data_IF_043388260990
#
_entry.id   IF_043388260990
#
_cell.length_a   1.000
_cell.length_b   1.000
_cell.length_c   1.000
_cell.angle_alpha   90.00
_cell.angle_beta   90.00
_cell.angle_gamma   90.00
#
_symmetry.space_group_name_H-M   'P 1'
#
loop_
_entity.id
_entity.type
_entity.pdbx_description
1 polymer ?
#
# COMPACT_ATOMS: atom_id res chain seq x y z
N UNK A 1 -1.25 -11.81 1.25
CA UNK A 1 -2.91 -11.98 0.26
C UNK A 1 -3.64 -13.32 1.19
N UNK A 2 -4.63 -13.13 1.84
CA UNK A 2 -5.73 -14.67 2.29
C UNK A 2 -6.09 -14.84 1.43
N UNK A 3 -6.68 -16.33 1.44
CA UNK A 3 -7.84 -16.52 0.25
C UNK A 3 -9.21 -16.89 1.05
N UNK A 4 -9.64 -15.70 0.85
CA UNK A 4 -11.27 -15.32 1.43
C UNK A 4 -12.09 -16.06 0.47
N UNK A 5 -13.10 -16.39 1.17
CA UNK A 5 -14.52 -16.81 0.48
C UNK A 5 -14.65 -16.20 -1.28
N UNK A 6 -14.65 -14.29 -0.69
CA UNK A 6 -15.08 -13.24 -1.87
C UNK A 6 -13.87 -13.58 -2.75
N UNK A 7 -12.75 -13.27 -2.19
CA UNK A 7 -11.86 -13.65 -3.52
C UNK A 7 -12.00 -14.66 -4.39
N UNK A 8 -12.22 -16.02 -3.90
CA UNK A 8 -12.49 -17.52 -4.69
C UNK A 8 -13.38 -16.98 -5.54
N UNK A 9 -14.86 -16.66 -5.37
CA UNK A 9 -15.73 -16.25 -5.95
C UNK A 9 -15.19 -15.29 -7.23
N UNK A 10 -14.36 -14.69 -7.33
CA UNK A 10 -13.73 -13.41 -7.79
C UNK A 10 -12.88 -14.42 -9.28
N UNK A 11 -12.15 -14.97 -8.56
CA UNK A 11 -11.23 -16.27 -9.15
C UNK A 11 -12.52 -17.11 -10.29
N UNK A 12 -13.34 -17.34 -9.61
CA UNK A 12 -14.18 -18.76 -10.38
C UNK A 12 -15.12 -17.93 -11.37
N UNK A 13 -15.20 -16.90 -11.01
CA UNK A 13 -15.86 -15.72 -12.44
C UNK A 13 -15.27 -15.03 -13.19
N UNK A 14 -13.49 -15.12 -12.97
CA UNK A 14 -12.84 -14.48 -14.00
C UNK A 14 -12.99 -13.04 -13.39
N UNK A 15 -13.40 -12.27 -12.49
CA UNK A 15 -13.53 -11.26 -12.19
C UNK A 15 -12.25 -10.74 -11.23
N UNK A 16 -10.54 -11.20 -11.81
CA UNK A 16 -9.45 -11.52 -11.25
C UNK A 16 -9.33 -9.51 -10.95
N UNK A 17 -9.67 -8.94 -12.03
CA UNK A 17 -9.38 -7.15 -11.54
C UNK A 17 -9.78 -6.43 -10.32
N UNK A 18 -11.22 -7.43 -9.88
CA UNK A 18 -11.75 -6.50 -8.20
C UNK A 18 -10.82 -7.22 -7.38
N UNK A 19 -9.76 -8.21 -7.37
CA UNK A 19 -9.34 -8.49 -6.32
C UNK A 19 -8.12 -7.41 -5.78
N UNK A 20 -7.98 -6.13 -6.63
CA UNK A 20 -6.81 -5.61 -6.06
C UNK A 20 -7.80 -4.44 -5.03
N UNK A 21 -8.82 -4.31 -5.36
CA UNK A 21 -9.85 -3.88 -4.46
C UNK A 21 -10.50 -4.47 -3.35
N UNK A 22 -10.70 -5.76 -3.41
CA UNK A 22 -10.71 -6.39 -2.50
C UNK A 22 -9.34 -6.75 -1.50
N UNK A 23 -8.29 -6.33 -1.60
CA UNK A 23 -7.14 -6.25 -1.19
C UNK A 23 -6.62 -5.44 -0.62
N UNK A 24 -7.46 -3.87 -1.12
CA UNK A 24 -7.22 -2.58 -0.48
C UNK A 24 -8.38 -2.40 1.25
N UNK A 25 -9.53 -3.51 0.79
CA UNK A 25 -10.25 -2.89 1.84
C UNK A 25 -10.32 -4.27 2.91
N UNK A 26 -9.43 -5.31 2.27
CA UNK A 26 -8.76 -6.37 3.19
C UNK A 26 -8.06 -6.64 4.89
N UNK A 27 -8.06 -4.98 4.94
CA UNK A 27 -6.66 -4.81 5.74
C UNK A 27 -7.33 -5.36 7.08
N UNK A 28 -8.55 -5.31 7.39
CA UNK A 28 -9.41 -6.21 8.82
C UNK A 28 -9.19 -7.45 8.81
N UNK A 29 -8.29 -8.44 7.64
CA UNK A 29 -7.73 -9.78 8.15
C UNK A 29 -6.65 -9.68 7.63
N UNK A 30 -5.73 -8.46 7.70
CA UNK A 30 -4.35 -8.30 7.70
C UNK A 30 -3.79 -8.51 6.25
N UNK A 31 -4.61 -7.97 5.17
CA UNK A 31 -4.08 -7.47 4.19
C UNK A 31 -3.45 -6.84 3.68
N UNK A 32 -2.14 -6.48 3.26
CA UNK A 32 -1.67 -5.11 2.99
C UNK A 32 -1.69 -5.52 1.18
N UNK A 33 -1.54 -4.26 1.04
CA UNK A 33 -1.00 -3.59 -1.04
C UNK A 33 0.38 -3.66 -0.56
N UNK A 34 0.94 -3.59 -1.96
CA UNK A 34 2.71 -3.35 -1.72
C UNK A 34 3.08 -2.32 -1.22
N UNK A 35 2.38 -1.16 -1.83
CA UNK A 35 2.46 0.52 -1.90
C UNK A 35 2.48 0.42 -0.57
N UNK A 36 1.25 0.06 0.60
CA UNK A 36 1.05 0.21 1.58
C UNK A 36 2.56 0.08 2.78
N UNK A 37 2.87 -1.21 2.25
CA UNK A 37 3.56 -2.13 2.79
C UNK A 37 4.93 -1.19 2.74
N UNK A 38 5.19 -0.75 1.46
CA UNK A 38 6.57 0.08 0.89
C UNK A 38 6.54 1.00 1.61
N UNK A 39 5.42 1.56 2.17
CA UNK A 39 5.66 2.83 2.76
C UNK A 39 5.65 2.89 4.66
N UNK A 40 5.32 1.65 4.86
CA UNK A 40 5.55 1.29 6.27
C UNK A 40 6.85 1.26 6.20
N UNK A 41 7.73 0.48 5.12
CA UNK A 41 8.88 0.39 5.30
C UNK A 41 9.92 1.96 5.20
N UNK A 42 9.75 2.96 4.17
CA UNK A 42 9.95 4.01 4.57
C UNK A 42 9.64 5.02 6.05
N UNK A 43 8.67 4.53 6.04
CA UNK A 43 7.93 5.52 7.32
C UNK A 43 9.11 4.69 8.51
N UNK A 44 9.60 3.78 8.84
CA UNK A 44 10.38 3.14 9.61
C UNK A 44 11.56 3.40 9.43
N UNK A 45 12.57 4.09 8.34
CA UNK A 45 13.40 4.29 7.67
C UNK A 45 14.21 2.86 7.34
N UNK A 46 13.63 2.19 6.74
CA UNK A 46 13.82 0.89 6.46
C UNK A 46 14.51 0.60 5.04
N UNK A 47 14.00 1.76 3.82
CA UNK A 47 14.31 2.08 2.92
C UNK A 47 14.31 3.17 2.45
N UNK A 48 14.92 3.93 1.12
CA UNK A 48 14.96 5.43 0.92
C UNK A 48 14.14 5.91 0.33
N UNK A 49 13.99 6.92 -0.05
CA UNK A 49 12.54 8.18 -0.73
C UNK A 49 13.31 7.11 -2.38
N UNK A 50 14.22 6.94 -3.03
CA UNK A 50 14.06 6.65 -4.14
C UNK A 50 13.53 5.25 -4.87
N UNK A 51 14.30 4.51 -3.78
CA UNK A 51 13.62 3.11 -3.41
C UNK A 51 12.01 2.89 -3.89
N UNK A 52 11.61 3.50 -2.60
CA UNK A 52 9.83 3.77 -2.32
C UNK A 52 8.94 4.46 -3.78
N UNK A 53 9.53 5.17 -4.22
CA UNK A 53 9.23 5.71 -5.72
C UNK A 53 9.27 4.66 -7.04
N UNK A 54 10.43 4.29 -7.06
CA UNK A 54 11.00 2.94 -8.02
C UNK A 54 10.29 1.83 -7.81
N UNK A 55 10.03 1.15 -6.31
CA UNK A 55 9.16 0.18 -6.07
C UNK A 55 7.88 0.20 -6.48
N UNK A 56 7.12 1.31 -6.34
CA UNK A 56 5.52 1.63 -5.86
C UNK A 56 5.43 1.34 -7.22
N UNK A 57 3.71 0.72 -7.40
CA UNK A 57 2.84 0.65 -8.15
C UNK A 57 2.36 1.85 -8.37
N UNK A 58 1.95 2.60 -7.87
CA UNK A 58 1.21 4.14 -8.01
C UNK A 58 2.44 4.93 -7.66
N UNK A 59 3.16 5.57 -7.83
CA UNK A 59 4.17 6.35 -7.89
C UNK A 59 3.36 8.14 -7.90
N UNK A 60 2.36 8.25 -7.97
CA UNK A 60 1.89 9.42 -7.85
C UNK A 60 1.48 9.68 -6.35
N UNK A 61 0.43 8.53 -6.09
CA UNK A 61 0.32 8.55 -4.73
C UNK A 61 0.81 8.37 -3.50
N UNK A 62 2.05 7.84 -3.65
CA UNK A 62 3.29 7.26 -2.82
C UNK A 62 3.95 8.55 -2.70
N UNK A 63 3.96 9.04 -3.84
CA UNK A 63 5.10 10.19 -3.61
C UNK A 63 4.04 11.55 -2.44
N UNK A 64 2.86 11.24 -3.05
CA UNK A 64 2.17 12.67 -1.94
C UNK A 64 1.72 12.13 -0.35
N UNK A 65 1.68 10.91 -0.33
CA UNK A 65 1.56 9.99 1.19
C UNK A 65 2.97 10.14 1.29
N UNK A 66 4.28 10.67 1.35
CA UNK A 66 5.89 10.81 1.26
C UNK A 66 5.84 12.11 1.64
N UNK A 67 5.36 13.23 1.16
CA UNK A 67 5.49 14.60 1.25
C UNK A 67 4.82 14.77 2.16
N UNK A 68 3.75 14.34 2.67
CA UNK A 68 2.36 14.67 3.71
C UNK A 68 3.23 13.93 5.01
N UNK A 69 3.81 13.25 4.89
CA UNK A 69 4.82 12.10 5.94
C UNK A 69 5.87 13.46 6.62
N UNK A 70 6.58 14.16 5.31
CA UNK A 70 8.04 14.63 5.25
C UNK A 70 7.34 15.72 6.07
N UNK A 71 6.42 16.51 5.78
CA UNK A 71 5.88 18.01 6.43
C UNK A 71 5.07 17.49 7.82
N UNK A 72 4.42 16.05 8.39
CA UNK A 72 4.03 16.16 9.56
C UNK A 72 5.84 15.69 10.18
N UNK A 73 6.56 15.22 9.77
CA UNK A 73 8.00 15.37 10.89
C UNK A 73 8.62 16.76 11.05
N UNK A 74 8.51 17.46 9.80
CA UNK A 74 9.25 18.18 10.27
C UNK A 74 7.94 19.75 11.33
N UNK A 75 7.15 19.47 10.89
CA UNK A 75 5.87 20.27 11.87
C UNK A 75 6.25 19.44 13.70
N UNK A 76 6.30 18.41 13.50
CA UNK A 76 6.74 17.76 15.64
C UNK A 76 8.42 17.84 16.01
N UNK A 77 8.73 18.55 14.82
CA UNK A 77 10.43 19.07 15.45
C UNK A 77 10.12 20.19 15.82
N UNK A 78 9.32 21.65 15.53
CA UNK A 78 9.13 22.75 16.29
C UNK A 78 9.06 22.54 17.55
#
# INVERSE_FOLDING_TARGET
MITTPGIQALIRDNKTFRIASELQTGAKYGMNTMDMHLFELYRKGKIAYDDLVNLARDQAEVIKKAKDLEAERAAEKK
#
